data_IF_700801443623
#
_entry.id   IF_700801443623
#
_cell.length_a   1.000
_cell.length_b   1.000
_cell.length_c   1.000
_cell.angle_alpha   90.00
_cell.angle_beta   90.00
_cell.angle_gamma   90.00
#
_symmetry.space_group_name_H-M   'P 1'
#
loop_
_entity.id
_entity.type
_entity.pdbx_description
1 polymer ?
#
# COMPACT_ATOMS: atom_id res chain seq x y z
N UNK A 1 -16.32 -21.88 33.71
CA UNK A 1 -15.96 -21.93 31.96
C UNK A 1 -17.31 -21.75 31.51
N UNK A 2 -17.56 -20.19 31.18
CA UNK A 2 -19.28 -20.44 30.75
C UNK A 2 -18.96 -20.83 29.04
N UNK A 3 -20.15 -21.49 28.56
CA UNK A 3 -20.95 -21.77 27.64
C UNK A 3 -20.73 -20.50 26.60
N UNK A 4 -20.02 -20.01 25.72
CA UNK A 4 -20.03 -19.26 24.61
C UNK A 4 -20.93 -19.92 24.32
N UNK A 5 -22.42 -19.35 23.46
CA UNK A 5 -23.19 -19.90 22.42
C UNK A 5 -22.21 -19.64 20.92
N UNK A 6 -21.98 -20.77 20.52
CA UNK A 6 -21.38 -20.28 18.68
C UNK A 6 -22.18 -19.18 18.43
N UNK A 7 -21.71 -18.36 18.38
CA UNK A 7 -22.02 -16.77 17.16
C UNK A 7 -22.02 -17.52 15.96
N UNK A 8 -23.05 -17.54 14.98
CA UNK A 8 -23.27 -17.92 13.99
C UNK A 8 -23.80 -16.44 13.23
N UNK A 9 -23.35 -16.87 11.42
CA UNK A 9 -23.55 -15.90 10.76
C UNK A 9 -24.90 -15.33 11.06
N UNK A 10 -26.03 -16.31 10.75
CA UNK A 10 -27.20 -16.07 11.19
C UNK A 10 -27.59 -15.23 12.26
N UNK A 11 -26.76 -15.43 13.40
CA UNK A 11 -27.25 -14.88 15.19
C UNK A 11 -26.76 -13.22 14.29
N UNK A 12 -25.50 -13.23 14.19
CA UNK A 12 -24.96 -11.81 13.68
C UNK A 12 -25.49 -11.02 12.68
N UNK A 13 -25.98 -11.54 11.80
CA UNK A 13 -26.90 -10.80 10.83
C UNK A 13 -28.15 -10.30 11.65
N UNK A 14 -28.82 -11.13 11.59
CA UNK A 14 -30.47 -10.83 12.83
C UNK A 14 -30.08 -9.79 13.83
N UNK A 15 -28.63 -9.59 14.35
CA UNK A 15 -28.74 -8.42 15.55
C UNK A 15 -27.95 -7.08 15.09
N UNK A 16 -28.06 -7.16 13.36
CA UNK A 16 -27.63 -5.68 12.96
C UNK A 16 -28.91 -5.49 12.07
N UNK A 17 -29.65 -6.32 11.79
CA UNK A 17 -30.76 -6.16 10.93
C UNK A 17 -31.93 -5.49 11.62
N UNK A 18 -32.45 -4.34 11.25
CA UNK A 18 -33.80 -3.97 11.53
C UNK A 18 -35.13 -4.80 11.17
N UNK A 19 -36.21 -4.29 11.82
CA UNK A 19 -37.77 -5.17 11.34
C UNK A 19 -38.34 -5.06 9.81
N UNK A 20 -37.29 -4.03 9.24
CA UNK A 20 -37.56 -4.18 7.73
C UNK A 20 -36.80 -4.81 6.72
N UNK A 21 -35.89 -5.69 7.80
CA UNK A 21 -34.86 -6.51 6.64
C UNK A 21 -33.57 -5.59 6.03
N UNK A 22 -33.21 -4.31 6.23
CA UNK A 22 -32.18 -3.44 6.50
C UNK A 22 -30.71 -4.12 7.62
N UNK A 23 -29.79 -4.13 6.99
CA UNK A 23 -28.90 -4.28 7.78
C UNK A 23 -28.79 -2.48 8.53
N UNK A 24 -28.54 -2.06 9.54
CA UNK A 24 -28.19 -0.80 10.00
C UNK A 24 -26.84 -0.66 10.07
N UNK A 25 -25.89 -0.36 9.64
CA UNK A 25 -24.26 -0.18 9.90
C UNK A 25 -24.01 1.03 10.82
N UNK A 26 -25.01 1.80 11.32
CA UNK A 26 -25.41 2.83 12.13
C UNK A 26 -24.93 2.52 13.98
N UNK A 27 -25.29 1.14 14.34
CA UNK A 27 -25.15 0.45 14.90
C UNK A 27 -24.02 -0.66 15.31
N UNK A 28 -23.08 -0.27 14.26
CA UNK A 28 -21.41 -1.09 13.97
C UNK A 28 -20.45 0.00 13.97
N UNK A 29 -19.17 -0.25 14.62
CA UNK A 29 -18.04 0.41 14.44
C UNK A 29 -17.62 0.38 13.58
N UNK A 30 -16.85 1.75 12.17
CA UNK A 30 -16.20 1.27 11.45
C UNK A 30 -15.04 1.64 11.80
N UNK A 31 -14.04 0.56 11.32
CA UNK A 31 -12.80 -0.07 11.93
C UNK A 31 -12.34 0.97 10.69
N UNK A 32 -11.93 1.15 9.69
CA UNK A 32 -11.48 1.71 8.09
C UNK A 32 -12.27 0.60 6.69
N UNK A 33 -11.18 0.83 5.85
CA UNK A 33 -11.48 0.45 4.40
C UNK A 33 -10.50 0.07 4.15
N UNK A 34 -10.33 -1.38 3.04
CA UNK A 34 -9.55 -1.87 2.24
C UNK A 34 -9.71 -0.47 0.78
N UNK A 35 -8.97 -0.63 -0.54
CA UNK A 35 -9.67 0.14 -1.44
C UNK A 35 -10.50 -0.21 -1.90
N UNK A 36 -11.31 -1.08 -1.89
CA UNK A 36 -12.55 -1.65 -2.58
C UNK A 36 -13.79 -1.72 -1.49
N UNK A 37 -13.74 -1.50 -0.34
CA UNK A 37 -14.82 -2.34 1.04
C UNK A 37 -14.19 -1.37 2.26
N UNK A 38 -15.64 -1.40 3.03
CA UNK A 38 -15.65 -0.63 4.73
C UNK A 38 -15.67 -2.19 5.21
N UNK A 39 -15.07 -2.05 6.55
CA UNK A 39 -15.25 -2.62 7.52
C UNK A 39 -15.66 -2.41 8.85
N UNK A 40 -16.54 -3.24 9.01
CA UNK A 40 -17.45 -3.00 10.24
C UNK A 40 -17.42 -4.47 11.58
N UNK A 41 -17.55 -3.41 12.50
CA UNK A 41 -17.33 -4.61 14.05
C UNK A 41 -18.34 -4.48 14.66
N UNK A 42 -18.84 -5.55 15.14
CA UNK A 42 -19.87 -5.28 16.39
C UNK A 42 -19.56 -5.51 17.74
N UNK A 43 -19.70 -4.66 18.15
CA UNK A 43 -19.29 -5.10 20.18
C UNK A 43 -19.76 -6.57 20.88
N UNK A 44 -21.02 -6.63 20.18
CA UNK A 44 -21.69 -7.74 20.55
C UNK A 44 -21.10 -9.03 20.13
N UNK A 45 -20.89 -8.90 18.79
CA UNK A 45 -20.21 -10.33 18.15
C UNK A 45 -18.94 -9.70 17.57
N UNK A 46 -17.74 -9.21 18.51
CA UNK A 46 -16.38 -8.96 18.60
C UNK A 46 -15.60 -10.07 17.58
N UNK A 47 -15.99 -11.08 17.59
CA UNK A 47 -15.30 -12.49 16.95
C UNK A 47 -15.57 -12.23 14.92
N UNK A 48 -17.03 -11.69 14.77
CA UNK A 48 -17.03 -11.40 13.48
C UNK A 48 -17.08 -10.05 13.03
N UNK A 49 -16.84 -10.16 11.44
CA UNK A 49 -16.34 -8.42 10.70
C UNK A 49 -17.50 -8.85 9.69
N UNK A 50 -18.19 -7.43 9.52
CA UNK A 50 -19.20 -7.06 8.19
C UNK A 50 -18.00 -6.50 7.22
N UNK A 51 -18.04 -6.89 6.12
CA UNK A 51 -17.50 -5.99 5.05
C UNK A 51 -18.57 -5.67 3.93
N UNK A 52 -18.28 -4.53 3.50
CA UNK A 52 -19.48 -4.15 2.77
C UNK A 52 -18.06 -3.35 1.25
N UNK A 53 -18.53 -4.11 0.39
CA UNK A 53 -17.95 -3.81 -0.83
C UNK A 53 -18.30 -2.61 -1.39
N UNK A 54 -17.70 -1.57 -1.44
CA UNK A 54 -18.11 -0.31 -2.03
C UNK A 54 -18.49 -0.03 -2.94
N UNK A 55 -17.90 -0.78 -4.37
CA UNK A 55 -18.09 -0.56 -5.51
C UNK A 55 -19.56 -1.77 -6.22
N UNK A 56 -20.33 -2.06 -5.02
CA UNK A 56 -21.89 -3.23 -5.33
C UNK A 56 -22.87 -2.44 -4.71
N UNK A 57 -22.45 -0.98 -3.87
CA UNK A 57 -23.64 -0.21 -3.45
C UNK A 57 -24.37 0.15 -4.44
N UNK A 58 -25.37 0.23 -4.58
CA UNK A 58 -26.96 0.34 -5.42
C UNK A 58 -27.06 0.03 -6.84
N UNK A 59 -26.54 -0.81 -7.20
CA UNK A 59 -25.99 -1.36 -8.13
C UNK A 59 -27.34 -2.39 -8.26
N UNK A 60 -28.29 -3.11 -9.40
CA UNK A 60 -29.12 -3.69 -9.08
C UNK A 60 -29.04 -5.53 -8.77
N UNK A 61 -29.46 -6.09 -8.62
CA UNK A 61 -30.02 -7.00 -7.45
C UNK A 61 -29.52 -8.31 -8.73
N UNK A 62 -30.04 -8.15 -9.84
CA UNK A 62 -29.75 -9.26 -11.43
C UNK A 62 -28.09 -9.26 -11.67
N UNK A 63 -27.69 -8.05 -11.47
CA UNK A 63 -26.15 -7.91 -11.94
C UNK A 63 -25.68 -7.85 -10.86
N UNK A 64 -25.93 -8.06 -9.35
CA UNK A 64 -25.02 -8.29 -8.03
C UNK A 64 -25.17 -9.63 -8.05
N UNK A 65 -26.15 -10.44 -8.47
CA UNK A 65 -26.48 -12.07 -8.29
C UNK A 65 -25.16 -12.86 -9.12
N UNK A 66 -25.26 -12.56 -9.98
CA UNK A 66 -24.31 -12.55 -11.49
C UNK A 66 -22.90 -12.90 -10.44
N UNK A 67 -22.49 -11.42 -10.42
CA UNK A 67 -21.18 -11.26 -9.80
C UNK A 67 -21.06 -12.09 -8.42
N UNK A 68 -21.79 -12.18 -7.58
CA UNK A 68 -21.51 -12.97 -6.68
C UNK A 68 -21.05 -14.45 -7.07
N UNK A 69 -22.33 -14.87 -8.18
CA UNK A 69 -22.02 -16.28 -8.39
C UNK A 69 -21.07 -16.70 -8.78
N UNK A 70 -19.81 -15.66 -9.94
CA UNK A 70 -18.98 -15.52 -10.61
C UNK A 70 -17.59 -16.01 -9.36
N UNK A 71 -17.96 -15.19 -8.24
CA UNK A 71 -16.80 -14.67 -7.56
C UNK A 71 -17.19 -16.08 -6.58
N UNK A 72 -18.37 -16.98 -6.29
CA UNK A 72 -18.13 -18.01 -5.62
C UNK A 72 -17.58 -18.89 -6.07
N UNK A 73 -17.74 -19.41 -7.11
CA UNK A 73 -17.31 -20.37 -7.98
C UNK A 73 -15.40 -20.37 -8.23
N UNK A 74 -15.55 -19.11 -8.59
CA UNK A 74 -13.49 -19.02 -8.19
C UNK A 74 -13.26 -19.38 -6.79
N UNK A 75 -13.85 -18.45 -5.90
CA UNK A 75 -13.67 -18.33 -4.50
C UNK A 75 -13.62 -19.92 -3.93
N UNK A 76 -14.08 -20.89 -4.66
CA UNK A 76 -14.57 -22.59 -4.51
C UNK A 76 -12.89 -23.24 -4.89
N UNK A 77 -12.45 -23.03 -6.01
CA UNK A 77 -11.37 -23.17 -6.62
C UNK A 77 -10.02 -22.68 -5.71
N UNK A 78 -9.87 -21.61 -5.20
CA UNK A 78 -9.37 -20.73 -4.11
C UNK A 78 -9.21 -21.95 -3.10
N UNK A 79 -10.58 -22.28 -2.55
CA UNK A 79 -10.51 -23.11 -0.85
C UNK A 79 -10.10 -24.15 -1.17
N UNK A 80 -10.55 -24.76 -2.28
CA UNK A 80 -9.93 -26.28 -3.05
C UNK A 80 -8.05 -26.59 -3.04
N UNK A 81 -7.86 -25.42 -3.60
CA UNK A 81 -6.41 -25.64 -3.96
C UNK A 81 -5.61 -25.18 -3.09
N UNK A 82 -5.84 -24.08 -2.33
CA UNK A 82 -5.21 -23.65 -0.61
C UNK A 82 -5.41 -24.30 0.56
N UNK A 83 -6.66 -25.04 0.55
CA UNK A 83 -7.41 -25.43 1.18
C UNK A 83 -8.00 -24.29 2.48
N UNK A 84 -8.94 -24.79 2.95
CA UNK A 84 -9.84 -23.75 3.92
C UNK A 84 -9.34 -23.08 5.01
N UNK A 85 -8.25 -24.05 5.49
CA UNK A 85 -7.40 -23.25 6.85
C UNK A 85 -6.68 -22.12 6.50
N UNK A 86 -6.15 -22.16 5.11
CA UNK A 86 -5.09 -21.28 4.59
C UNK A 86 -6.05 -19.74 4.08
N UNK A 87 -7.58 -19.74 3.93
CA UNK A 87 -8.21 -18.95 3.37
C UNK A 87 -8.75 -18.22 4.69
N UNK A 88 -9.24 -16.89 4.17
CA UNK A 88 -10.33 -16.71 5.04
C UNK A 88 -11.61 -16.88 4.49
N UNK A 89 -12.51 -17.41 4.81
CA UNK A 89 -13.78 -18.18 4.45
C UNK A 89 -14.80 -17.10 4.78
N UNK A 90 -15.11 -16.40 3.28
CA UNK A 90 -16.03 -15.46 3.57
C UNK A 90 -17.53 -15.55 3.29
N UNK A 91 -18.42 -16.03 4.42
CA UNK A 91 -20.15 -15.67 3.81
C UNK A 91 -20.48 -14.70 3.16
N UNK A 92 -20.96 -14.41 1.96
CA UNK A 92 -20.72 -13.61 1.27
C UNK A 92 -22.80 -13.53 0.48
N UNK A 93 -23.60 -11.95 0.76
CA UNK A 93 -24.66 -12.46 0.00
C UNK A 93 -25.42 -10.87 0.10
N UNK A 94 -26.45 -10.54 -0.64
CA UNK A 94 -27.41 -9.15 -1.12
C UNK A 94 -27.90 -8.78 -0.06
N UNK A 95 -27.25 -8.00 0.56
CA UNK A 95 -28.43 -6.97 1.51
C UNK A 95 -28.69 -5.39 1.19
N UNK A 96 -29.77 -5.70 1.54
CA UNK A 96 -30.46 -4.01 2.17
C UNK A 96 -29.61 -3.12 3.13
N UNK A 97 -29.08 -2.16 3.18
CA UNK A 97 -28.20 -1.51 3.93
C UNK A 97 -28.77 0.16 4.43
N UNK A 98 -28.36 0.60 5.40
CA UNK A 98 -29.14 2.13 5.69
C UNK A 98 -27.34 2.08 6.67
N UNK A 99 -27.04 3.35 5.47
CA UNK A 99 -25.25 3.72 5.47
C UNK A 99 -26.06 4.62 6.30
N UNK A 100 -24.48 5.02 7.42
CA UNK A 100 -24.72 5.97 8.24
C UNK A 100 -25.11 7.39 8.05
N UNK A 101 -25.70 8.23 7.22
CA UNK A 101 -26.15 8.81 6.64
C UNK A 101 -27.78 8.80 6.55
N UNK A 102 -28.27 9.47 7.55
CA UNK A 102 -30.21 8.49 8.28
C UNK A 102 -30.83 9.37 7.25
N UNK A 103 -30.53 9.84 5.97
CA UNK A 103 -31.24 10.14 5.32
C UNK A 103 -31.16 9.75 3.90
N UNK A 104 -30.31 8.96 3.50
CA UNK A 104 -30.51 8.04 2.58
C UNK A 104 -31.79 6.87 2.76
N UNK A 105 -32.24 6.72 1.08
CA UNK A 105 -33.07 5.16 1.33
C UNK A 105 -32.00 4.37 1.45
N UNK A 106 -32.72 3.17 1.67
CA UNK A 106 -32.04 1.69 1.85
C UNK A 106 -31.25 1.33 1.01
N UNK A 107 -30.28 1.31 0.13
CA UNK A 107 -29.07 0.80 -1.02
C UNK A 107 -28.99 -1.08 -0.77
N UNK A 108 -28.78 -1.37 -2.19
CA UNK A 108 -28.64 -2.59 -1.81
C UNK A 108 -27.25 -3.06 -2.46
N UNK A 109 -26.14 -4.16 -1.77
CA UNK A 109 -24.60 -3.96 -1.68
C UNK A 109 -24.59 -5.73 -1.49
N UNK A 110 -23.83 -5.85 -2.31
CA UNK A 110 -22.63 -7.37 -1.29
C UNK A 110 -21.90 -6.83 0.13
N UNK A 111 -22.44 -7.72 1.12
CA UNK A 111 -21.82 -7.64 1.65
C UNK A 111 -21.08 -9.42 2.17
N UNK A 112 -19.99 -9.27 2.71
CA UNK A 112 -19.24 -10.44 3.43
C UNK A 112 -19.64 -10.34 4.58
N UNK A 113 -19.63 -11.45 5.82
CA UNK A 113 -19.14 -11.55 7.04
C UNK A 113 -17.62 -12.71 6.96
N UNK A 114 -16.93 -12.19 7.72
CA UNK A 114 -15.86 -12.84 8.32
C UNK A 114 -15.55 -12.80 9.38
N UNK A 115 -14.98 -14.11 10.09
CA UNK A 115 -14.39 -14.52 11.17
C UNK A 115 -13.33 -13.41 11.50
N UNK A 116 -12.96 -13.13 12.61
CA UNK A 116 -11.74 -12.30 13.02
C UNK A 116 -10.94 -13.21 13.13
N UNK A 117 -10.18 -13.65 12.16
CA UNK A 117 -8.69 -15.06 12.35
C UNK A 117 -7.79 -14.28 13.29
N UNK A 118 -7.42 -15.06 14.19
CA UNK A 118 -6.30 -14.46 15.27
C UNK A 118 -5.13 -14.08 14.24
N UNK A 119 -4.34 -14.42 13.25
CA UNK A 119 -3.66 -14.41 12.58
C UNK A 119 -3.21 -13.17 12.45
N UNK A 120 -4.15 -12.05 12.53
CA UNK A 120 -4.09 -10.73 12.56
C UNK A 120 -3.65 -10.26 13.96
N UNK A 121 -3.53 -11.15 15.28
CA UNK A 121 -2.58 -10.45 16.06
C UNK A 121 -1.31 -11.04 16.30
N UNK A 122 -1.35 -12.17 15.38
CA UNK A 122 0.44 -12.69 15.62
C UNK A 122 1.57 -10.90 16.07
N UNK A 123 2.04 -11.48 16.51
CA UNK A 123 3.50 -10.36 17.15
C UNK A 123 4.46 -10.53 15.80
N UNK A 124 4.91 -12.10 15.01
CA UNK A 124 5.37 -12.19 14.09
C UNK A 124 4.82 -11.97 13.08
N UNK A 125 4.58 -11.04 11.68
CA UNK A 125 3.86 -11.19 10.49
C UNK A 125 4.21 -10.72 9.51
N UNK A 126 4.04 -10.93 8.87
CA UNK A 126 4.86 -9.77 7.35
C UNK A 126 4.00 -10.25 6.67
N UNK A 127 3.10 -8.98 6.05
CA UNK A 127 2.47 -8.93 4.39
C UNK A 127 3.20 -9.25 3.31
N UNK A 128 2.65 -10.30 2.13
CA UNK A 128 3.40 -10.25 1.16
C UNK A 128 3.12 -9.36 0.65
N UNK A 129 3.30 -7.93 0.54
CA UNK A 129 3.39 -6.61 0.33
C UNK A 129 4.24 -6.16 -1.18
N UNK A 130 3.18 -5.85 -2.26
CA UNK A 130 4.05 -5.50 -3.00
C UNK A 130 4.50 -3.99 -3.60
N UNK A 131 5.44 -3.40 -3.75
CA UNK A 131 5.44 -1.83 -4.55
C UNK A 131 5.55 -2.16 -5.75
N UNK A 132 4.85 -1.47 -6.57
CA UNK A 132 4.58 -1.36 -8.01
C UNK A 132 6.05 -0.73 -8.76
N UNK A 133 6.85 -0.97 -8.91
CA UNK A 133 8.08 -0.52 -10.11
C UNK A 133 7.33 0.50 -10.68
N UNK A 134 6.43 0.25 -11.42
CA UNK A 134 5.82 0.79 -12.87
C UNK A 134 5.04 2.03 -12.50
N UNK A 135 4.71 2.03 -11.24
CA UNK A 135 4.07 3.24 -10.74
C UNK A 135 5.33 4.53 -10.36
N UNK A 136 6.42 4.09 -9.86
CA UNK A 136 7.73 4.38 -9.58
C UNK A 136 8.95 5.09 -10.94
N UNK A 137 8.56 6.40 -11.52
CA UNK A 137 8.56 6.53 -12.71
C UNK A 137 10.37 6.92 -12.36
N UNK A 138 10.82 7.86 -10.89
CA UNK A 138 12.24 7.69 -10.43
C UNK A 138 13.12 6.60 -10.50
N UNK A 139 12.40 5.77 -9.80
CA UNK A 139 13.16 4.42 -9.60
C UNK A 139 13.75 3.62 -10.98
N UNK A 140 12.43 3.43 -11.74
CA UNK A 140 12.90 3.10 -12.68
C UNK A 140 13.87 3.96 -13.37
N UNK A 141 13.47 5.72 -13.94
CA UNK A 141 14.93 6.29 -14.67
C UNK A 141 15.84 6.15 -14.35
N UNK A 142 16.31 5.95 -13.00
CA UNK A 142 17.47 5.77 -12.22
C UNK A 142 18.32 4.73 -12.53
N UNK A 143 17.27 3.86 -12.44
CA UNK A 143 17.83 2.17 -12.51
C UNK A 143 17.34 1.71 -13.49
N UNK A 144 17.51 2.04 -14.60
CA UNK A 144 17.03 1.56 -16.27
C UNK A 144 17.68 -0.15 -16.35
N UNK A 145 18.82 0.22 -16.38
CA UNK A 145 19.63 -1.09 -16.66
C UNK A 145 19.28 -2.08 -15.37
N UNK A 146 19.23 -1.95 -14.31
CA UNK A 146 18.57 -2.99 -13.33
C UNK A 146 17.20 -3.35 -13.32
N UNK A 147 16.52 -2.86 -13.56
CA UNK A 147 14.96 -2.94 -14.04
C UNK A 147 14.40 -3.81 -15.01
N UNK A 148 15.08 -3.44 -16.01
CA UNK A 148 15.61 -4.01 -17.31
C UNK A 148 16.21 -5.83 -17.02
N UNK A 149 17.19 -5.76 -16.31
CA UNK A 149 17.83 -6.98 -16.08
C UNK A 149 17.20 -7.70 -15.35
N UNK A 150 16.16 -7.27 -14.38
CA UNK A 150 15.47 -7.99 -13.41
C UNK A 150 14.23 -8.62 -14.27
N UNK A 151 13.79 -7.72 -15.03
CA UNK A 151 12.33 -7.85 -15.80
C UNK A 151 12.76 -9.19 -16.66
N UNK A 152 13.94 -9.31 -17.20
CA UNK A 152 14.60 -10.32 -18.15
C UNK A 152 14.59 -11.90 -17.86
N UNK A 153 15.24 -11.71 -16.11
CA UNK A 153 15.53 -12.89 -15.54
C UNK A 153 14.22 -13.21 -14.63
N UNK A 154 12.98 -12.56 -13.85
CA UNK A 154 12.32 -13.11 -13.44
C UNK A 154 10.52 -13.16 -14.18
N UNK A 155 10.75 -12.71 -15.24
CA UNK A 155 9.85 -12.64 -16.36
C UNK A 155 9.68 -12.60 -17.53
N UNK A 156 11.38 -12.76 -18.16
CA UNK A 156 11.52 -13.47 -19.43
C UNK A 156 11.76 -14.65 -19.78
N UNK A 157 12.24 -14.98 -21.02
CA UNK A 157 12.48 -16.74 -21.33
C UNK A 157 14.24 -16.86 -20.30
N UNK A 158 14.95 -15.99 -20.44
CA UNK A 158 15.83 -16.02 -19.07
C UNK A 158 16.07 -17.36 -18.24
N UNK A 159 17.36 -18.16 -18.38
CA UNK A 159 17.14 -19.47 -17.51
C UNK A 159 17.34 -18.83 -16.00
N UNK A 160 17.53 -19.11 -14.76
CA UNK A 160 17.36 -19.17 -13.55
C UNK A 160 18.05 -17.67 -12.76
N UNK A 161 17.09 -17.08 -11.93
CA UNK A 161 17.52 -15.48 -11.74
C UNK A 161 19.00 -15.39 -11.47
N UNK A 162 20.02 -15.24 -11.62
CA UNK A 162 21.42 -14.93 -11.25
C UNK A 162 21.67 -14.30 -9.52
N UNK A 163 22.41 -14.66 -8.92
CA UNK A 163 22.68 -14.40 -7.63
C UNK A 163 22.84 -12.89 -7.78
N UNK A 164 23.07 -12.13 -8.72
CA UNK A 164 23.11 -10.77 -9.17
C UNK A 164 21.73 -9.69 -8.63
N UNK A 165 20.77 -10.90 -9.41
CA UNK A 165 19.20 -10.55 -9.78
C UNK A 165 18.82 -9.93 -8.12
N UNK A 166 19.06 -11.40 -7.55
CA UNK A 166 18.20 -11.50 -6.08
C UNK A 166 18.85 -10.49 -5.45
N UNK A 167 20.01 -10.42 -5.34
CA UNK A 167 21.30 -9.14 -4.24
C UNK A 167 20.33 -8.06 -4.53
N UNK A 168 20.03 -7.19 -5.79
CA UNK A 168 19.92 -6.20 -6.38
C UNK A 168 17.92 -5.95 -6.44
N UNK A 169 17.09 -7.21 -6.14
CA UNK A 169 15.46 -7.02 -6.45
C UNK A 169 15.35 -6.27 -5.47
N UNK A 170 14.94 -5.91 -3.75
CA UNK A 170 15.29 -4.95 -2.75
C UNK A 170 15.58 -3.93 -3.60
N UNK A 171 16.02 -3.13 -4.16
CA UNK A 171 16.36 -1.92 -4.97
C UNK A 171 15.20 -1.92 -6.20
N UNK A 172 14.43 -2.30 -6.03
CA UNK A 172 12.94 -2.29 -6.82
C UNK A 172 11.76 -2.12 -5.89
N UNK A 173 12.19 -3.29 -4.96
CA UNK A 173 10.89 -3.35 -3.94
C UNK A 173 11.66 -3.74 -2.48
N UNK A 174 11.84 -2.88 -1.66
CA UNK A 174 12.46 -2.68 -0.59
C UNK A 174 11.74 -3.80 0.60
N UNK A 175 10.55 -4.11 0.20
CA UNK A 175 9.91 -4.72 1.23
C UNK A 175 10.43 -6.07 1.20
N UNK A 176 11.46 -6.66 0.40
CA UNK A 176 11.53 -8.26 -0.03
C UNK A 176 13.27 -8.13 0.81
N UNK A 177 14.21 -6.88 0.92
CA UNK A 177 14.60 -6.87 1.85
C UNK A 177 14.69 -7.71 3.08
N UNK A 178 14.02 -7.59 4.06
CA UNK A 178 13.75 -8.20 5.31
C UNK A 178 13.09 -9.85 5.02
N UNK A 179 12.13 -9.68 3.78
CA UNK A 179 11.37 -11.03 3.57
C UNK A 179 12.99 -11.99 2.83
N UNK A 180 13.86 -12.01 2.30
CA UNK A 180 15.12 -12.10 1.76
C UNK A 180 15.91 -12.50 2.61
N UNK A 181 16.35 -11.79 3.68
CA UNK A 181 16.76 -12.03 5.05
C UNK A 181 16.53 -13.27 5.86
N UNK A 182 15.15 -13.05 5.75
CA UNK A 182 14.07 -14.27 6.67
C UNK A 182 14.11 -15.55 6.10
N UNK A 183 13.97 -15.72 4.92
CA UNK A 183 14.13 -17.00 3.55
C UNK A 183 15.63 -17.42 3.87
N UNK A 184 16.47 -16.98 4.15
CA UNK A 184 18.15 -16.97 4.22
C UNK A 184 18.60 -17.43 6.07
N UNK A 185 17.62 -17.42 6.63
CA UNK A 185 17.46 -17.71 8.10
C UNK A 185 16.39 -18.67 8.59
N UNK A 186 15.32 -19.00 8.06
CA UNK A 186 14.24 -19.20 8.55
C UNK A 186 14.07 -20.67 8.43
N UNK A 187 14.40 -21.43 8.49
CA UNK A 187 13.68 -22.65 7.46
C UNK A 187 11.92 -22.90 7.56
N UNK A 188 11.27 -22.82 8.40
CA UNK A 188 10.20 -22.61 8.65
C UNK A 188 9.31 -21.76 7.71
N UNK A 189 10.02 -20.94 7.86
CA UNK A 189 9.33 -19.91 6.00
C UNK A 189 9.65 -20.30 5.22
N UNK A 190 10.55 -21.03 4.60
CA UNK A 190 11.02 -21.10 3.47
C UNK A 190 10.29 -22.43 3.18
N UNK A 191 9.81 -23.44 4.34
CA UNK A 191 8.39 -24.66 3.77
C UNK A 191 6.92 -23.80 3.55
N UNK A 192 6.79 -22.82 4.67
CA UNK A 192 5.84 -22.44 4.43
C UNK A 192 5.74 -21.20 2.85
N UNK A 193 6.76 -20.81 2.66
CA UNK A 193 6.40 -19.65 1.19
C UNK A 193 6.92 -21.00 0.21
N UNK A 194 7.62 -21.88 0.03
CA UNK A 194 7.61 -22.86 -0.72
C UNK A 194 5.79 -23.72 -1.00
N UNK A 195 5.24 -24.00 -0.08
CA UNK A 195 3.79 -24.36 0.33
C UNK A 195 2.67 -23.40 -0.35
N UNK A 196 3.05 -21.77 -0.41
CA UNK A 196 2.14 -20.83 -0.77
C UNK A 196 2.28 -20.61 -2.11
N UNK A 197 3.65 -21.17 -2.80
CA UNK A 197 4.15 -20.74 -4.54
C UNK A 197 3.75 -21.95 -4.60
N UNK A 198 3.57 -23.03 -4.75
CA UNK A 198 3.41 -24.49 -5.36
C UNK A 198 1.86 -24.20 -5.11
N UNK A 199 1.20 -24.06 -4.36
CA UNK A 199 -0.58 -23.48 -4.69
C UNK A 199 -0.78 -22.55 -5.32
N UNK A 200 -0.19 -21.45 -5.60
CA UNK A 200 -0.41 -20.17 -6.20
C UNK A 200 -0.16 -21.18 -7.59
N UNK A 201 0.85 -21.43 -8.29
CA UNK A 201 1.23 -22.37 -9.09
C UNK A 201 0.07 -23.18 -9.59
N UNK A 202 -0.20 -24.02 -9.23
CA UNK A 202 -1.73 -24.96 -9.25
C UNK A 202 -2.83 -24.06 -9.24
N UNK A 203 -3.21 -22.79 -8.62
CA UNK A 203 -4.32 -22.05 -8.82
C UNK A 203 -4.62 -21.77 -9.83
N UNK A 204 -3.43 -20.65 -10.17
CA UNK A 204 -3.08 -20.41 -11.53
C UNK A 204 -3.36 -21.15 -12.87
N UNK A 205 -2.57 -22.35 -13.16
CA UNK A 205 -2.70 -23.58 -13.78
C UNK A 205 -4.07 -23.58 -13.99
N UNK A 206 -5.33 -23.92 -13.59
CA UNK A 206 -6.29 -24.08 -13.20
C UNK A 206 -7.39 -22.95 -13.45
N UNK A 207 -6.97 -21.90 -13.67
CA UNK A 207 -8.18 -20.59 -13.55
C UNK A 207 -7.42 -19.52 -14.45
N UNK A 208 -6.37 -19.38 -14.32
CA UNK A 208 -5.67 -18.29 -15.39
C UNK A 208 -5.99 -17.24 -14.40
N UNK A 209 -6.06 -17.10 -13.14
CA UNK A 209 -6.72 -15.64 -12.07
C UNK A 209 -5.14 -15.24 -11.82
N UNK A 210 -4.65 -14.18 -11.60
CA UNK A 210 -3.92 -13.84 -10.86
C UNK A 210 -4.41 -13.28 -9.47
N UNK A 211 -3.78 -13.85 -8.36
CA UNK A 211 -4.49 -13.11 -7.04
C UNK A 211 -3.68 -11.94 -7.17
N UNK A 212 -4.49 -11.04 -6.19
CA UNK A 212 -3.88 -9.79 -6.37
C UNK A 212 -3.17 -9.84 -4.32
N UNK A 213 -1.70 -9.79 -4.64
CA UNK A 213 -0.65 -9.65 -3.44
C UNK A 213 -0.45 -8.54 -3.09
N UNK A 214 -1.19 -7.12 -3.83
CA UNK A 214 -1.05 -5.67 -3.16
C UNK A 214 -1.72 -5.44 -1.91
N UNK A 215 -1.15 -5.54 -0.91
CA UNK A 215 -2.17 -4.72 0.18
C UNK A 215 -1.12 -5.52 1.59
N UNK A 216 -1.40 -5.50 2.49
CA UNK A 216 -0.75 -5.99 3.78
C UNK A 216 -1.83 -7.05 4.24
N UNK A 217 -2.85 -7.07 4.25
CA UNK A 217 -4.35 -8.48 5.02
C UNK A 217 -4.27 -9.66 3.42
N UNK A 218 -4.40 -9.23 2.32
CA UNK A 218 -4.51 -9.89 1.49
C UNK A 218 -3.80 -11.24 1.01
N UNK A 219 -2.05 -11.58 1.77
CA UNK A 219 -2.01 -12.63 1.76
C UNK A 219 -0.47 -12.12 2.85
N UNK A 220 -0.93 -12.69 4.00
CA UNK A 220 -0.34 -12.67 5.57
C UNK A 220 0.63 -13.98 5.99
N UNK A 221 1.83 -13.99 5.92
CA UNK A 221 3.03 -14.84 6.64
C UNK A 221 3.15 -14.34 8.15
N UNK A 222 2.61 -15.28 8.58
CA UNK A 222 2.80 -15.10 10.34
C UNK A 222 3.01 -16.76 11.38
N UNK A 223 3.99 -16.29 12.72
CA UNK A 223 4.20 -17.32 12.93
C UNK A 223 3.24 -17.74 14.33
N UNK A 224 3.32 -19.08 14.25
CA UNK A 224 2.64 -19.73 15.16
C UNK A 224 3.14 -21.25 15.83
N UNK A 225 3.71 -20.55 17.10
CA UNK A 225 4.49 -21.89 17.95
C UNK A 225 5.67 -21.83 17.05
N UNK A 226 6.43 -20.61 17.05
CA UNK A 226 7.75 -20.37 16.18
C UNK A 226 7.71 -21.57 14.69
N UNK A 227 6.18 -21.87 14.33
CA UNK A 227 6.23 -21.71 12.41
C UNK A 227 5.66 -20.85 12.35
N UNK A 228 6.46 -20.85 10.56
CA UNK A 228 6.08 -20.05 9.63
C UNK A 228 4.40 -20.80 8.75
N UNK A 229 3.73 -19.89 8.85
CA UNK A 229 2.22 -20.38 8.17
C UNK A 229 2.18 -19.41 7.47
N UNK A 230 1.22 -18.93 6.78
CA UNK A 230 0.20 -18.10 5.70
C UNK A 230 -1.35 -18.25 6.19
N UNK A 231 -1.77 -16.84 5.53
CA UNK A 231 -3.38 -16.41 5.39
C UNK A 231 -3.71 -15.87 4.05
N UNK A 232 -4.61 -16.43 3.52
CA UNK A 232 -5.03 -15.74 2.30
C UNK A 232 -6.40 -15.11 2.74
N UNK A 233 -6.39 -13.27 2.57
CA UNK A 233 -7.40 -12.79 2.52
C UNK A 233 -8.53 -12.58 1.45
N UNK A 234 -8.79 -11.77 0.74
CA UNK A 234 -9.30 -10.88 -0.08
C UNK A 234 -8.57 -10.69 -1.73
N UNK A 235 -8.02 -11.75 -1.98
CA UNK A 235 -7.50 -11.92 -2.94
C UNK A 235 -7.97 -12.33 -4.75
N UNK A 236 -8.96 -12.62 -5.16
CA UNK A 236 -9.65 -12.90 -5.90
C UNK A 236 -10.38 -11.18 -6.68
N UNK A 237 -9.79 -11.00 -7.58
CA UNK A 237 -10.13 -10.01 -8.30
C UNK A 237 -10.46 -9.81 -9.87
N UNK A 238 -10.50 -9.00 -10.67
CA UNK A 238 -10.70 -8.99 -12.20
C UNK A 238 -9.20 -10.12 -12.93
N UNK A 239 -7.78 -9.52 -12.05
CA UNK A 239 -6.92 -9.77 -12.94
C UNK A 239 -6.85 -11.38 -13.15
N UNK A 240 -6.50 -11.67 -14.65
CA UNK A 240 -5.94 -12.81 -15.15
C UNK A 240 -5.37 -12.86 -15.89
N UNK A 241 -4.31 -13.78 -16.30
CA UNK A 241 -2.98 -14.16 -16.79
C UNK A 241 -3.81 -13.43 -18.31
N UNK A 242 -4.58 -13.99 -19.50
CA UNK A 242 -5.03 -13.56 -20.25
C UNK A 242 -5.32 -12.37 -20.50
N UNK A 243 -6.21 -11.88 -19.46
CA UNK A 243 -6.14 -9.87 -19.59
C UNK A 243 -4.57 -9.32 -19.61
N UNK A 244 -4.10 -9.71 -18.45
CA UNK A 244 -2.36 -9.20 -18.24
C UNK A 244 -1.28 -9.25 -19.56
N UNK A 245 -1.64 -10.25 -20.47
CA UNK A 245 -1.29 -10.11 -21.77
C UNK A 245 -1.63 -8.89 -22.40
N UNK A 246 -2.46 -8.94 -22.75
CA UNK A 246 -3.49 -8.39 -23.59
C UNK A 246 -2.84 -6.67 -23.78
N UNK A 247 -3.54 -6.97 -22.02
CA UNK A 247 -3.57 -5.16 -21.64
C UNK A 247 -1.81 -5.26 -22.20
N UNK A 248 -0.80 -5.84 -21.96
CA UNK A 248 0.55 -5.72 -21.97
C UNK A 248 0.84 -5.52 -23.22
N UNK A 249 0.63 -6.05 -24.15
CA UNK A 249 0.68 -6.30 -25.85
C UNK A 249 0.21 -4.50 -26.41
N UNK A 250 -1.02 -4.46 -26.07
CA UNK A 250 -1.75 -3.50 -26.12
C UNK A 250 -0.85 -1.80 -26.05
N UNK A 251 -0.34 -2.02 -24.49
CA UNK A 251 0.48 -0.84 -23.78
C UNK A 251 1.41 -0.13 -24.89
N UNK A 252 1.74 -1.69 -25.63
CA UNK A 252 3.13 -1.54 -26.78
C UNK A 252 3.00 -0.58 -27.87
N UNK A 253 1.37 -0.39 -28.01
CA UNK A 253 1.01 0.07 -29.52
C UNK A 253 0.23 1.11 -29.30
N UNK A 254 -0.62 0.95 -27.58
CA UNK A 254 -0.75 2.64 -27.43
C UNK A 254 -0.82 2.45 -25.87
N UNK A 255 0.26 3.55 -25.77
CA UNK A 255 0.63 3.73 -23.80
C UNK A 255 -0.27 4.10 -23.15
N UNK A 256 -1.20 5.30 -23.81
CA UNK A 256 -2.60 5.29 -22.91
C UNK A 256 -3.55 3.94 -22.70
N UNK A 257 -3.41 3.12 -23.08
CA UNK A 257 -4.02 1.88 -23.11
C UNK A 257 -4.14 1.76 -21.61
N UNK A 258 -3.58 1.85 -21.10
CA UNK A 258 -2.73 1.73 -19.19
C UNK A 258 -3.71 2.80 -18.61
N UNK A 259 -4.80 3.71 -18.73
CA UNK A 259 -5.20 4.58 -18.16
C UNK A 259 -6.86 4.41 -18.91
N UNK A 260 -7.09 3.62 -20.04
CA UNK A 260 -8.52 3.73 -19.98
C UNK A 260 -9.22 2.99 -19.09
N UNK A 261 -9.11 1.78 -18.10
CA UNK A 261 -9.88 1.25 -17.05
C UNK A 261 -9.02 1.24 -16.22
N UNK A 262 -9.41 1.17 -14.98
CA UNK A 262 -9.57 0.27 -13.92
C UNK A 262 -8.32 -0.74 -14.12
N UNK A 263 -9.47 -1.70 -14.85
CA UNK A 263 -9.24 -3.11 -15.38
C UNK A 263 -7.57 -3.42 -16.12
N UNK A 264 -7.29 -1.95 -17.23
CA UNK A 264 -6.12 -1.93 -17.79
C UNK A 264 -5.37 -1.61 -16.66
N UNK A 265 -5.09 -0.56 -16.07
CA UNK A 265 -4.41 -0.07 -15.20
C UNK A 265 -4.14 -0.87 -13.97
N UNK A 266 -4.74 -2.25 -13.15
CA UNK A 266 -3.91 -2.99 -12.52
C UNK A 266 -3.41 -3.60 -13.15
N UNK A 267 -3.90 -4.43 -14.20
CA UNK A 267 -3.06 -5.36 -15.21
C UNK A 267 -1.85 -4.90 -15.72
N UNK A 268 -1.40 -3.66 -15.82
CA UNK A 268 -0.43 -3.07 -16.38
C UNK A 268 0.30 -2.80 -15.25
N UNK A 269 0.27 -1.94 -14.42
CA UNK A 269 0.78 -1.22 -13.09
C UNK A 269 1.22 -2.39 -12.07
N UNK A 270 0.17 -3.58 -11.51
CA UNK A 270 0.20 -3.93 -10.16
C UNK A 270 0.65 -5.52 -10.82
N UNK A 271 0.50 -6.31 -11.88
CA UNK A 271 0.26 -7.76 -11.78
C UNK A 271 2.12 -8.25 -12.53
N UNK A 272 2.44 -7.24 -13.48
CA UNK A 272 3.97 -7.51 -13.66
C UNK A 272 4.67 -7.07 -12.22
N UNK A 273 4.53 -6.29 -11.31
CA UNK A 273 5.26 -6.53 -10.02
C UNK A 273 4.66 -7.37 -8.97
N UNK A 274 3.40 -7.96 -9.41
CA UNK A 274 2.96 -9.22 -8.18
C UNK A 274 3.91 -10.80 -8.84
N UNK A 275 3.90 -10.73 -10.07
CA UNK A 275 4.53 -11.62 -10.49
C UNK A 275 5.74 -11.91 -10.64
N UNK A 276 6.84 -10.82 -10.72
CA UNK A 276 8.00 -10.42 -10.29
C UNK A 276 8.24 -11.47 -8.71
N UNK A 277 7.35 -10.58 -7.97
CA UNK A 277 7.61 -10.77 -6.37
C UNK A 277 7.72 -12.62 -6.58
N UNK A 278 6.83 -12.84 -7.37
CA UNK A 278 6.30 -13.99 -7.03
C UNK A 278 7.61 -15.44 -7.02
N UNK A 279 8.27 -15.00 -8.59
CA UNK A 279 8.94 -15.95 -9.63
C UNK A 279 10.69 -15.12 -8.59
N UNK A 280 10.48 -14.07 -7.93
CA UNK A 280 11.66 -13.49 -7.00
C UNK A 280 11.70 -14.52 -5.72
N UNK A 281 10.71 -14.95 -5.39
CA UNK A 281 10.54 -15.87 -3.64
C UNK A 281 10.71 -17.43 -4.34
N UNK A 282 10.49 -17.14 -5.40
CA UNK A 282 10.25 -18.58 -6.13
C UNK A 282 12.41 -18.93 -6.09
N UNK A 283 12.76 -18.29 -7.14
CA UNK A 283 14.00 -18.60 -6.98
C UNK A 283 14.65 -18.59 -6.05
N UNK A 284 14.40 -17.79 -4.69
CA UNK A 284 15.28 -17.44 -3.36
C UNK A 284 14.78 -19.22 -2.84
N UNK A 285 14.19 -19.71 -2.96
CA UNK A 285 13.26 -20.83 -2.52
C UNK A 285 14.21 -22.11 -3.33
N UNK A 286 14.13 -21.66 -3.78
CA UNK A 286 14.94 -22.79 -5.72
C UNK A 286 13.90 -23.66 -5.74
N UNK A 287 12.73 -22.79 -6.34
CA UNK A 287 11.76 -23.73 -7.15
C UNK A 287 11.81 -22.34 -8.74
N UNK A 288 11.18 -23.31 -9.74
CA UNK A 288 11.13 -22.31 -11.02
C UNK A 288 10.10 -21.29 -10.87
N UNK A 289 10.23 -20.82 -12.13
CA UNK A 289 9.09 -20.02 -11.87
C UNK A 289 7.37 -19.66 -11.88
N UNK A 290 6.34 -19.06 -11.28
CA UNK A 290 5.43 -19.56 -10.59
C UNK A 290 4.21 -18.98 -11.47
N UNK A 291 4.98 -18.05 -12.46
CA UNK A 291 4.20 -17.30 -13.81
C UNK A 291 4.93 -17.48 -14.98
N UNK A 292 5.07 -18.20 -15.38
CA UNK A 292 6.25 -18.09 -16.58
C UNK A 292 5.59 -17.83 -18.03
N UNK A 293 4.57 -18.18 -17.73
CA UNK A 293 3.44 -17.64 -19.66
C UNK A 293 3.39 -16.40 -19.71
N UNK A 294 3.93 -15.24 -18.76
CA UNK A 294 3.20 -14.08 -19.31
C UNK A 294 5.02 -13.32 -18.98
N UNK A 295 5.31 -13.64 -20.58
CA UNK A 295 6.67 -13.32 -20.82
C UNK A 295 7.15 -12.05 -21.36
N UNK A 296 8.03 -10.70 -20.63
CA UNK A 296 8.11 -9.47 -20.87
C UNK A 296 9.42 -9.42 -21.92
N UNK A 297 9.44 -9.51 -22.95
CA UNK A 297 10.07 -9.11 -24.34
C UNK A 297 10.77 -7.57 -23.64
N UNK A 298 11.97 -7.38 -24.54
CA UNK A 298 12.29 -6.13 -24.63
C UNK A 298 11.66 -4.75 -24.85
N UNK A 299 10.67 -5.33 -25.67
CA UNK A 299 9.57 -4.07 -26.34
C UNK A 299 8.63 -3.73 -25.38
N UNK A 300 8.09 -4.95 -24.59
CA UNK A 300 7.03 -4.17 -23.33
C UNK A 300 8.03 -4.08 -22.20
N UNK A 301 9.09 -4.67 -21.79
CA UNK A 301 10.28 -4.03 -21.00
C UNK A 301 10.29 -2.65 -21.15
N UNK A 302 10.51 -2.01 -22.26
CA UNK A 302 10.88 -0.68 -22.62
C UNK A 302 9.57 0.20 -22.59
N UNK A 303 8.35 -0.58 -22.84
CA UNK A 303 6.98 0.45 -22.72
C UNK A 303 7.02 0.61 -21.40
N UNK A 304 6.58 -0.64 -20.19
CA UNK A 304 6.61 -0.40 -18.92
C UNK A 304 7.71 0.39 -18.55
N UNK A 305 8.81 0.43 -18.77
CA UNK A 305 9.98 1.87 -18.44
C UNK A 305 9.16 3.11 -18.92
N UNK A 306 8.61 3.30 -18.96
CA UNK A 306 8.16 5.06 -19.79
C UNK A 306 6.52 4.81 -18.88
N UNK A 307 5.93 4.05 -18.93
CA UNK A 307 4.42 3.24 -18.46
C UNK A 307 3.79 4.55 -17.33
N UNK A 308 5.00 4.73 -16.00
CA UNK A 308 4.49 5.64 -15.46
C UNK A 308 4.65 7.60 -16.32
N UNK A 309 5.02 7.99 -17.56
CA UNK A 309 4.66 9.28 -17.73
C UNK A 309 3.29 9.42 -18.22
N UNK A 310 2.53 8.27 -18.47
CA UNK A 310 1.14 8.26 -18.67
C UNK A 310 0.09 8.61 -17.28
N UNK A 311 1.06 8.41 -16.10
CA UNK A 311 0.06 8.91 -15.05
C UNK A 311 -0.19 10.42 -14.87
N UNK A 312 -0.96 10.72 -14.63
CA UNK A 312 -1.48 12.15 -14.08
C UNK A 312 -0.84 13.19 -13.77
N UNK A 313 -0.65 14.26 -14.52
CA UNK A 313 0.72 14.99 -13.45
C UNK A 313 0.59 14.81 -12.01
N UNK A 314 -0.38 15.31 -11.30
CA UNK A 314 -0.39 15.19 -9.83
C UNK A 314 0.76 14.09 -9.29
N UNK A 315 0.28 12.67 -9.92
CA UNK A 315 0.88 11.49 -9.30
C UNK A 315 2.46 11.85 -9.89
N UNK A 316 2.88 11.99 -11.25
CA UNK A 316 4.27 12.50 -11.23
C UNK A 316 4.57 13.00 -10.39
N UNK A 317 4.11 14.75 -9.98
CA UNK A 317 5.01 15.20 -9.46
C UNK A 317 5.00 14.80 -7.51
N UNK A 318 4.11 13.79 -7.25
CA UNK A 318 3.75 13.22 -5.76
C UNK A 318 5.09 12.09 -5.97
N UNK A 319 5.45 11.50 -6.80
CA UNK A 319 6.75 10.38 -7.01
C UNK A 319 7.78 11.31 -7.05
N UNK A 320 7.83 12.42 -7.59
CA UNK A 320 9.46 12.96 -7.73
C UNK A 320 9.90 13.87 -6.50
N UNK A 321 8.60 13.95 -5.57
CA UNK A 321 8.63 14.60 -4.26
C UNK A 321 9.56 13.75 -3.56
N UNK A 322 8.52 12.20 -3.07
CA UNK A 322 8.62 11.15 -2.23
C UNK A 322 9.92 10.67 -2.47
N UNK A 323 10.90 10.75 -3.63
CA UNK A 323 12.31 11.00 -3.91
C UNK A 323 13.31 12.00 -3.69
N UNK A 324 12.87 13.30 -3.05
CA UNK A 324 13.52 14.08 -2.45
C UNK A 324 13.79 15.13 -4.12
N UNK A 325 12.94 14.74 -5.31
CA UNK A 325 13.68 15.31 -6.61
C UNK A 325 12.92 16.98 -6.35
N UNK A 326 12.44 17.59 -5.41
CA UNK A 326 12.01 18.96 -5.13
C UNK A 326 11.47 19.57 -6.38
N UNK A 327 13.07 20.30 -6.42
CA UNK A 327 12.83 21.06 -8.02
C UNK A 327 12.44 20.50 -8.95
N UNK A 328 12.05 19.29 -9.78
CA UNK A 328 11.40 18.93 -10.71
C UNK A 328 9.61 18.87 -10.40
N UNK A 329 9.43 18.20 -9.25
CA UNK A 329 8.49 18.13 -8.86
C UNK A 329 7.38 19.35 -8.73
N UNK A 330 8.71 20.65 -8.21
CA UNK A 330 7.60 21.83 -8.55
C UNK A 330 7.39 22.51 -9.90
N UNK A 331 8.90 22.39 -10.81
CA UNK A 331 8.60 22.52 -12.11
C UNK A 331 7.33 21.77 -12.80
N UNK A 332 7.08 20.68 -12.20
CA UNK A 332 5.77 20.03 -13.12
C UNK A 332 4.64 20.10 -12.47
N UNK A 333 4.72 20.74 -11.16
CA UNK A 333 3.76 21.68 -10.47
C UNK A 333 2.93 22.77 -11.29
N UNK A 334 4.02 23.50 -11.26
CA UNK A 334 4.05 25.12 -11.90
C UNK A 334 3.58 24.90 -13.42
N UNK A 335 3.77 24.05 -14.92
CA UNK A 335 3.24 23.59 -15.48
C UNK A 335 2.03 22.99 -15.35
N UNK A 336 1.68 22.06 -14.23
CA UNK A 336 -0.04 22.18 -13.96
C UNK A 336 -0.81 23.21 -13.32
N UNK A 337 -0.32 24.09 -12.62
CA UNK A 337 -1.03 25.37 -12.62
C UNK A 337 -0.25 26.61 -12.74
N UNK A 338 -0.43 26.73 -14.17
CA UNK A 338 0.23 27.89 -14.41
C UNK A 338 -0.19 29.61 -14.11
N UNK A 339 -0.97 29.54 -13.69
CA UNK A 339 -1.63 31.12 -13.69
C UNK A 339 -1.66 31.13 -11.48
N UNK A 340 -1.75 29.97 -11.06
CA UNK A 340 -1.64 29.74 -9.79
C UNK A 340 -3.48 29.39 -9.11
N UNK A 341 -4.85 29.32 -9.97
CA UNK A 341 -5.78 29.90 -10.32
C UNK A 341 -6.50 28.21 -9.53
N UNK A 342 -6.12 27.23 -10.10
CA UNK A 342 -6.59 25.86 -9.84
C UNK A 342 -6.78 25.78 -8.31
N UNK A 343 -7.74 24.38 -8.00
CA UNK A 343 -8.56 24.12 -6.79
C UNK A 343 -7.67 23.16 -6.47
N UNK A 344 -6.37 22.27 -7.00
CA UNK A 344 -5.25 21.67 -6.33
C UNK A 344 -4.66 21.84 -5.05
N UNK A 345 -5.12 22.15 -4.62
CA UNK A 345 -4.83 22.48 -3.10
C UNK A 345 -4.25 21.52 -2.44
N UNK A 346 -4.58 20.04 -2.25
CA UNK A 346 -4.73 19.08 -2.04
C UNK A 346 -2.81 18.87 -2.37
N UNK A 347 -3.06 18.55 -3.67
CA UNK A 347 -1.28 18.28 -4.17
C UNK A 347 -0.35 19.35 -3.59
N UNK A 348 -0.67 20.04 -3.74
CA UNK A 348 0.24 21.45 -3.22
C UNK A 348 0.73 21.19 -1.88
N UNK A 349 -0.69 20.98 -0.78
CA UNK A 349 -0.14 21.14 0.48
C UNK A 349 0.76 19.34 0.91
N UNK A 350 0.32 18.38 0.07
CA UNK A 350 1.48 17.42 0.03
C UNK A 350 2.44 17.41 -0.07
N UNK A 351 2.81 17.88 -1.30
CA UNK A 351 4.29 18.83 -1.58
C UNK A 351 5.21 19.23 -0.82
N UNK A 352 4.38 19.89 -0.03
CA UNK A 352 5.28 20.87 0.99
C UNK A 352 5.85 19.87 2.28
N UNK A 353 4.62 19.01 2.63
CA UNK A 353 4.41 18.37 3.52
C UNK A 353 5.51 17.39 3.68
N UNK A 354 6.14 17.12 2.06
CA UNK A 354 6.95 15.78 1.77
C UNK A 354 8.32 16.44 2.16
N UNK A 355 8.31 17.89 1.56
CA UNK A 355 9.73 18.43 1.24
C UNK A 355 9.99 18.78 2.64
N UNK A 356 9.52 19.05 3.53
CA UNK A 356 9.82 19.31 5.07
C UNK A 356 9.90 17.87 5.99
N UNK A 357 9.02 16.75 5.64
CA UNK A 357 9.94 15.45 6.16
C UNK A 357 10.97 15.25 5.21
N UNK A 358 11.53 15.53 4.04
CA UNK A 358 12.57 15.15 3.94
C UNK A 358 13.89 15.85 4.31
N UNK A 359 13.66 17.39 5.07
CA UNK A 359 14.82 18.17 5.86
C UNK A 359 14.73 17.44 6.70
N UNK A 360 13.77 17.37 7.30
CA UNK A 360 13.18 17.09 9.13
C UNK A 360 14.65 15.68 8.97
N UNK A 361 14.71 14.87 8.11
CA UNK A 361 15.12 13.54 7.54
C UNK A 361 16.67 13.51 7.43
N UNK A 362 17.26 14.95 7.73
CA UNK A 362 18.54 15.40 7.49
C UNK A 362 18.46 15.39 5.69
N UNK A 363 17.63 15.73 4.81
CA UNK A 363 17.60 16.31 3.69
C UNK A 363 18.39 17.36 3.41
N UNK A 364 19.49 17.71 2.28
CA UNK A 364 19.56 18.94 2.60
C UNK A 364 18.32 19.89 1.09
N UNK A 365 18.11 21.38 1.83
CA UNK A 365 17.85 21.56 0.54
C UNK A 365 18.79 22.32 -0.19
N UNK A 366 18.39 22.47 -1.61
CA UNK A 366 19.35 22.63 -2.88
C UNK A 366 19.44 23.59 -3.17
N UNK A 367 18.79 24.72 -2.50
CA UNK A 367 19.08 26.23 -2.45
C UNK A 367 17.71 26.89 -1.40
N UNK A 368 18.65 28.62 -1.32
CA UNK A 368 16.88 29.23 -0.76
C UNK A 368 16.09 29.46 -1.48
N UNK A 369 15.88 29.76 -2.73
CA UNK A 369 14.94 30.06 -3.38
C UNK A 369 14.17 28.51 -3.90
N UNK A 370 14.17 27.59 -3.40
CA UNK A 370 13.43 26.26 -3.43
C UNK A 370 13.13 26.39 -1.79
N UNK A 371 14.14 26.83 -0.82
CA UNK A 371 12.95 26.72 0.71
C UNK A 371 11.89 27.98 0.08
N UNK A 372 12.37 29.19 -0.30
CA UNK A 372 11.24 30.01 -0.27
C UNK A 372 10.05 29.78 -1.55
N UNK A 373 10.16 28.82 -2.20
CA UNK A 373 8.96 28.27 -2.81
C UNK A 373 8.49 27.09 -2.40
N UNK A 374 8.93 26.12 -1.36
CA UNK A 374 7.62 25.92 -0.61
C UNK A 374 6.82 26.60 0.65
N UNK A 375 7.86 27.63 1.00
CA UNK A 375 7.28 28.06 2.01
C UNK A 375 5.52 29.24 1.46
N UNK A 376 6.05 29.81 0.24
CA UNK A 376 4.99 30.23 -0.74
C UNK A 376 4.06 28.87 -1.03
N UNK A 377 4.22 27.69 -1.18
CA UNK A 377 3.14 27.19 -1.42
C UNK A 377 2.61 26.47 0.16
N UNK A 378 3.11 26.34 1.05
CA UNK A 378 2.33 26.22 2.49
C UNK A 378 1.91 27.51 3.39
N UNK A 379 2.17 28.64 2.91
CA UNK A 379 1.77 30.07 2.97
C UNK A 379 0.54 30.53 2.46
N UNK A 380 0.23 30.05 1.32
CA UNK A 380 -0.96 30.70 0.74
C UNK A 380 -2.31 30.09 1.45
N UNK A 381 -2.65 31.20 1.79
CA UNK A 381 -4.39 31.47 2.51
C UNK A 381 -5.31 30.53 1.80
N UNK A 382 -5.27 30.16 0.42
CA UNK A 382 -5.89 29.38 -0.22
C UNK A 382 -6.02 27.69 0.23
N UNK A 383 -5.18 27.39 1.02
CA UNK A 383 -4.84 26.00 1.80
C UNK A 383 -5.78 26.09 2.75
N UNK A 384 -6.54 24.52 2.50
CA UNK A 384 -7.06 24.46 3.47
C UNK A 384 -7.00 22.78 4.13
N UNK A 385 -5.86 22.76 5.42
CA UNK A 385 -5.81 21.96 5.77
C UNK A 385 -6.44 21.09 6.86
N UNK A 386 -7.00 19.38 6.66
CA UNK A 386 -7.57 18.84 7.28
C UNK A 386 -7.11 19.21 9.30
N UNK A 387 -8.00 18.85 9.92
CA UNK A 387 -7.44 19.50 11.59
C UNK A 387 -6.23 18.47 11.61
N UNK A 388 -6.50 17.32 11.49
CA UNK A 388 -5.53 16.20 11.80
C UNK A 388 -3.74 16.70 11.27
N UNK A 389 -3.73 17.39 10.01
CA UNK A 389 -2.58 17.78 9.27
C UNK A 389 -2.15 19.47 9.53
N UNK A 390 -3.35 20.13 10.20
CA UNK A 390 -2.52 21.70 11.07
C UNK A 390 -1.46 21.40 11.63
N UNK A 391 -1.20 20.36 12.60
CA UNK A 391 -0.05 20.99 13.41
C UNK A 391 1.59 20.24 12.19
N UNK A 392 0.81 18.90 11.35
CA UNK A 392 2.24 18.46 10.87
C UNK A 392 3.16 20.41 9.64
N UNK A 393 1.97 20.57 8.97
CA UNK A 393 2.31 21.93 8.32
C UNK A 393 2.36 23.37 9.03
N UNK A 394 2.15 23.39 10.21
CA UNK A 394 2.65 24.18 10.84
C UNK A 394 4.11 24.22 11.33
N UNK A 395 4.69 23.11 11.93
CA UNK A 395 5.60 22.93 12.47
C UNK A 395 6.64 22.71 10.84
N UNK A 396 6.17 22.40 9.49
CA UNK A 396 6.49 22.17 8.59
C UNK A 396 7.30 23.95 8.07
N UNK A 397 6.11 24.58 8.56
CA UNK A 397 6.01 26.16 8.52
C UNK A 397 7.78 26.81 8.52
N UNK A 398 7.53 26.52 10.21
CA UNK A 398 8.47 27.03 11.16
C UNK A 398 9.74 26.30 10.90
N UNK A 399 9.85 25.09 10.62
CA UNK A 399 11.19 24.70 10.30
C UNK A 399 11.49 24.81 8.86
N UNK A 400 11.26 25.22 8.21
CA UNK A 400 11.48 25.89 6.85
C UNK A 400 11.76 27.11 7.18
N UNK A 401 11.39 28.10 7.98
CA UNK A 401 11.59 29.32 7.93
C UNK A 401 12.83 29.38 8.89
N UNK A 402 13.47 28.03 9.69
CA UNK A 402 14.49 28.36 10.44
C UNK A 402 16.11 28.00 9.25
N UNK A 403 15.23 26.81 8.58
CA UNK A 403 16.31 26.85 7.65
C UNK A 403 16.76 27.67 6.56
N UNK A 404 15.84 28.75 6.10
CA UNK A 404 16.13 29.78 5.57
C UNK A 404 17.01 30.82 6.27
N UNK A 405 16.43 31.11 7.54
CA UNK A 405 17.98 31.65 8.63
C UNK A 405 19.22 31.15 8.76
N UNK A 406 19.02 29.67 8.67
CA UNK A 406 20.47 29.20 8.95
C UNK A 406 21.29 29.55 7.50
N UNK A 407 20.51 28.96 6.31
CA UNK A 407 21.03 29.37 4.98
C UNK A 407 21.78 30.98 5.03
N UNK A 408 20.82 31.87 5.33
CA UNK A 408 21.00 33.49 5.07
C UNK A 408 22.49 33.68 6.25
N UNK A 409 22.91 32.90 7.44
CA UNK A 409 23.31 33.04 8.17
C UNK A 409 24.46 32.33 7.63
N UNK A 410 25.04 31.24 6.92
CA UNK A 410 25.64 30.18 6.51
C UNK A 410 26.26 31.21 5.05
N UNK A 411 25.80 31.95 4.49
CA UNK A 411 26.60 32.96 3.74
C UNK A 411 26.98 34.23 3.98
N UNK A 412 26.76 34.43 5.35
CA UNK A 412 27.72 35.65 6.03
C UNK A 412 29.33 34.98 6.89
N UNK A 413 29.36 33.76 6.50
CA UNK A 413 30.52 33.05 6.97
C UNK A 413 32.08 32.44 6.32
N UNK A 414 32.19 33.42 5.16
CA UNK A 414 34.15 33.35 4.85
C UNK A 414 34.43 33.57 6.30
N UNK A 415 35.57 32.96 6.90
CA UNK A 415 36.43 33.00 8.01
C UNK A 415 35.60 32.18 9.55
N UNK A 416 36.55 31.10 9.64
CA UNK A 416 37.64 30.35 10.60
C UNK A 416 37.12 29.03 9.57
N UNK A 417 38.22 28.32 9.60
CA UNK A 417 38.49 27.23 9.75
C UNK A 417 39.07 26.98 11.17
N UNK A 418 37.95 26.31 11.88
CA UNK A 418 38.80 25.55 13.33
C UNK A 418 37.64 24.56 13.57
N UNK A 419 37.97 23.41 14.03
CA UNK A 419 37.07 22.13 14.96
C UNK A 419 36.04 22.19 14.63
N UNK A 420 35.65 20.43 13.83
CA UNK A 420 34.40 20.14 14.09
C UNK A 420 34.64 19.53 15.32
N UNK A 421 33.47 19.71 16.73
CA UNK A 421 32.64 19.48 17.45
C UNK A 421 31.73 20.19 18.08
N UNK A 422 30.11 19.58 18.43
CA UNK A 422 29.51 20.19 19.10
C UNK A 422 27.99 20.69 18.11
N UNK A 423 27.66 20.02 17.30
CA UNK A 423 25.97 19.30 16.91
C UNK A 423 25.91 18.82 18.43
N UNK A 424 25.37 19.24 19.85
CA UNK A 424 24.98 18.29 20.47
C UNK A 424 23.51 17.76 20.12
N UNK A 425 23.59 16.46 19.77
CA UNK A 425 22.66 15.76 19.54
C UNK A 425 21.44 15.57 21.28
N UNK A 426 20.47 16.43 21.28
CA UNK A 426 19.84 16.62 22.53
C UNK A 426 19.17 15.06 22.62
N UNK A 427 19.75 14.04 23.58
CA UNK A 427 19.29 12.83 23.85
C UNK A 427 17.81 13.11 24.53
N UNK A 428 16.51 12.74 24.36
CA UNK A 428 15.61 12.80 24.65
C UNK A 428 15.25 12.11 26.42
N UNK A 429 16.16 11.45 27.50
CA UNK A 429 16.65 10.84 28.02
C UNK A 429 16.88 12.21 28.98
N UNK A 430 17.45 13.15 28.52
CA UNK A 430 18.03 14.40 29.61
C UNK A 430 17.06 15.39 29.66
N UNK A 431 17.11 15.72 30.60
CA UNK A 431 15.89 17.08 31.37
C UNK A 431 16.54 18.05 30.65
N UNK A 432 15.71 18.74 29.91
CA UNK A 432 16.55 20.25 29.38
C UNK A 432 16.55 21.77 30.65
N UNK A 433 17.17 22.23 30.27
CA UNK A 433 17.96 23.49 31.76
C UNK A 433 16.76 24.16 31.87
N UNK A 434 15.59 24.52 30.97
CA UNK A 434 14.27 25.21 31.42
C UNK A 434 12.96 24.17 31.48
N UNK A 435 13.16 22.77 31.35
CA UNK A 435 12.22 22.03 31.83
C UNK A 435 11.88 21.47 33.10
N UNK A 436 10.14 22.02 33.49
CA UNK A 436 9.72 21.73 34.46
C UNK A 436 9.97 20.21 34.72
N UNK A 437 10.02 19.30 36.13
CA UNK A 437 9.99 18.21 35.99
C UNK A 437 8.62 17.49 35.70
N UNK A 438 7.35 17.84 36.05
CA UNK A 438 6.24 17.81 35.47
C UNK A 438 6.11 17.94 34.43
N UNK A 439 7.14 18.78 33.10
CA UNK A 439 7.38 18.62 31.55
C UNK A 439 7.95 17.34 31.15
N UNK A 440 9.10 17.42 32.05
CA UNK A 440 9.92 16.16 31.48
C UNK A 440 9.28 14.91 31.49
N UNK A 441 8.55 14.60 32.71
CA UNK A 441 8.35 13.31 33.19
C UNK A 441 6.81 13.14 32.30
N UNK A 442 6.10 13.88 31.70
CA UNK A 442 5.10 14.32 30.75
C UNK A 442 5.52 13.83 29.54
N UNK A 443 7.17 13.86 29.05
CA UNK A 443 7.57 14.26 27.96
C UNK A 443 8.12 12.70 28.02
N UNK A 444 8.94 12.05 29.17
CA UNK A 444 8.79 10.64 28.97
C UNK A 444 8.05 9.62 28.67
N UNK A 445 6.40 9.94 29.58
CA UNK A 445 5.22 9.44 29.37
C UNK A 445 4.75 9.40 28.42
N UNK A 446 4.92 10.91 27.26
CA UNK A 446 4.38 10.71 25.46
C UNK A 446 5.29 9.22 24.61
N UNK A 447 6.31 9.07 24.88
CA UNK A 447 6.95 7.97 24.11
C UNK A 447 7.07 6.84 24.86
N UNK A 448 6.22 6.63 26.34
CA UNK A 448 6.22 4.62 26.36
C UNK A 448 5.00 4.47 25.64
N UNK A 449 3.74 5.73 25.32
CA UNK A 449 2.44 5.73 24.57
C UNK A 449 2.60 5.29 23.07
N UNK A 450 3.22 5.98 22.19
CA UNK A 450 4.41 6.37 20.90
C UNK A 450 5.18 4.86 20.93
N UNK A 451 5.62 4.55 21.48
CA UNK A 451 6.28 3.21 21.34
C UNK A 451 5.67 1.69 21.27
N UNK A 452 3.90 1.94 21.86
CA UNK A 452 3.38 0.95 21.92
C UNK A 452 2.59 0.45 20.52
N UNK A 453 3.01 1.37 19.42
CA UNK A 453 1.98 1.35 17.92
C UNK A 453 2.99 1.21 17.36
N UNK A 454 4.01 0.78 17.21
CA UNK A 454 4.42 0.40 15.42
C UNK A 454 4.55 -1.73 15.85
#
# INVERSE_FOLDING_TARGET
MSLCADVTVESFLRDITEPDGTLNLAILKKLGGGGTHDIYKSEKHPELLLKVMRDTIGHDRAELSEHLQTLGEQCAVLYETFGSSRCIVEERSIQSLKLSDANDSPKIAIVSVVPFDPCFESKEKFGFNVKSAELDGILIESKRYLYGKINRSLLGNAEDPSPYVMRNYPLLNKTFESIFKLLDTDESLVVAMREFLTKYKSFYQKTGILLDTIGFDNVLFYKVEDVWQFKLGSVIKHDTGALTKKMLDEMTQNPAAATQSFKAFTSIYFMPACIRALNACAAKVGMEKIVDDIILDEKISNALAKIHLQLEKSSQIINYAEHGKFVKALELYRHLVPDGKSDETELRDFMGTLYWDYIKKGGEASSREEVDAYLKILRDERNTFPEFRQAMVKEAIEGLEYKILSIDRGKSATFHKRSSSQIQFFDPRTKRPDESDKQFVSRLGRQVTQNKKY
#
